data_IF_349178686582
#
_entry.id   IF_349178686582
#
_cell.length_a   1.000
_cell.length_b   1.000
_cell.length_c   1.000
_cell.angle_alpha   90.00
_cell.angle_beta   90.00
_cell.angle_gamma   90.00
#
_symmetry.space_group_name_H-M   'P 1'
#
loop_
_entity.id
_entity.type
_entity.pdbx_description
1 polymer ?
#
# COMPACT_ATOMS: atom_id res chain seq x y z
N UNK A 1 16.62 -19.87 -6.93
CA UNK A 1 15.69 -19.02 -5.45
C UNK A 1 15.81 -17.37 -5.84
N UNK A 2 13.85 -16.99 -6.34
CA UNK A 2 13.83 -15.01 -6.70
C UNK A 2 14.10 -15.08 -5.27
N UNK A 3 14.62 -14.03 -4.58
CA UNK A 3 14.75 -13.14 -3.54
C UNK A 3 14.07 -12.02 -4.18
N UNK A 4 12.91 -12.08 -4.44
CA UNK A 4 11.58 -11.56 -4.22
C UNK A 4 11.72 -11.17 -2.98
N UNK A 5 11.97 -9.92 -2.71
CA UNK A 5 11.97 -8.81 -1.48
C UNK A 5 10.85 -8.75 -0.53
N UNK A 6 10.11 -9.67 -0.41
CA UNK A 6 8.95 -9.90 0.50
C UNK A 6 8.77 -8.89 1.19
N UNK A 7 8.32 -7.70 1.02
CA UNK A 7 8.55 -6.73 2.20
C UNK A 7 7.27 -7.28 2.97
N UNK A 8 7.20 -7.82 4.07
CA UNK A 8 5.96 -8.38 5.01
C UNK A 8 5.30 -7.40 6.04
N UNK A 9 4.03 -6.76 4.75
CA UNK A 9 3.36 -5.98 5.52
C UNK A 9 2.36 -6.36 6.54
N UNK A 10 2.62 -7.70 6.91
CA UNK A 10 1.79 -8.51 7.90
C UNK A 10 1.47 -8.14 8.96
N UNK A 11 1.11 -6.63 9.69
CA UNK A 11 1.00 -5.80 10.83
C UNK A 11 -0.33 -4.71 10.06
N UNK A 12 -0.31 -4.70 8.82
CA UNK A 12 -0.98 -3.57 8.11
C UNK A 12 -2.49 -4.28 8.51
N UNK A 13 -3.11 -3.44 9.14
CA UNK A 13 -4.67 -3.39 8.82
C UNK A 13 -5.55 -2.74 7.83
N UNK A 14 -6.31 -3.80 6.97
CA UNK A 14 -6.54 -2.93 5.66
C UNK A 14 -7.54 -2.00 6.00
N UNK A 15 -8.52 -1.97 6.81
CA UNK A 15 -9.30 -0.64 7.06
C UNK A 15 -8.27 0.84 7.56
N UNK A 16 -7.07 0.50 8.17
CA UNK A 16 -5.98 1.41 8.56
C UNK A 16 -5.44 1.96 7.55
N UNK A 17 -4.75 1.00 6.77
CA UNK A 17 -3.94 1.21 5.26
C UNK A 17 -5.62 2.13 4.26
N UNK A 18 -6.92 1.82 4.19
CA UNK A 18 -7.64 2.62 3.16
C UNK A 18 -7.93 3.76 3.78
N UNK A 19 -8.31 3.57 4.96
CA UNK A 19 -8.30 5.52 5.74
C UNK A 19 -7.00 6.22 5.42
N UNK A 20 -5.83 5.68 5.61
CA UNK A 20 -4.67 6.37 5.73
C UNK A 20 -4.49 6.88 3.95
N UNK A 21 -4.89 5.97 3.52
CA UNK A 21 -5.31 6.42 1.81
C UNK A 21 -5.88 7.35 1.36
N UNK A 22 -6.96 7.40 2.21
CA UNK A 22 -8.34 8.31 1.99
C UNK A 22 -7.78 9.61 2.36
N UNK A 23 -6.85 9.90 3.56
CA UNK A 23 -6.14 11.11 4.35
C UNK A 23 -5.11 11.76 3.15
N UNK A 24 -4.38 11.07 2.24
CA UNK A 24 -3.14 11.46 1.90
C UNK A 24 -3.07 12.29 0.64
N UNK A 25 -2.80 13.93 1.13
CA UNK A 25 -3.10 15.26 0.95
C UNK A 25 -1.90 15.48 -0.21
N UNK A 26 -1.89 14.31 -0.96
CA UNK A 26 -0.55 14.52 -2.36
C UNK A 26 -1.21 13.24 -3.31
N UNK A 27 0.16 12.47 -3.30
CA UNK A 27 0.79 11.68 -4.66
C UNK A 27 -0.22 10.62 -4.73
N UNK A 28 -0.57 10.03 -3.53
CA UNK A 28 -1.23 8.30 -3.83
C UNK A 28 -2.79 8.88 -4.04
N UNK A 29 -3.20 8.26 -4.65
CA UNK A 29 -4.84 8.72 -5.13
C UNK A 29 -5.35 7.00 -4.94
N UNK A 30 -6.52 6.88 -3.88
CA UNK A 30 -7.36 5.80 -3.48
C UNK A 30 -8.79 5.54 -4.72
N UNK A 31 -8.36 4.18 -5.71
CA UNK A 31 -9.39 4.13 -6.54
C UNK A 31 -10.75 3.82 -6.06
N UNK A 32 -10.01 2.33 -5.65
CA UNK A 32 -11.25 1.34 -5.03
C UNK A 32 -10.81 0.06 -4.64
N UNK A 33 -11.65 -0.42 -3.48
CA UNK A 33 -11.10 -1.40 -3.19
C UNK A 33 -11.93 -2.59 -4.08
N UNK A 34 -11.36 -3.75 -4.29
CA UNK A 34 -11.83 -5.46 -4.83
C UNK A 34 -11.51 -6.44 -4.09
N UNK A 35 -12.70 -6.86 -3.27
CA UNK A 35 -12.74 -7.99 -2.76
C UNK A 35 -12.67 -9.60 -3.26
N UNK A 36 -12.05 -10.20 -3.11
CA UNK A 36 -12.01 -11.65 -3.74
C UNK A 36 -12.02 -12.71 -2.62
N UNK A 37 -12.42 -14.02 -3.07
CA UNK A 37 -11.96 -14.72 -1.66
C UNK A 37 -11.02 -15.11 -0.95
N UNK A 38 -9.74 -14.91 -2.19
CA UNK A 38 -8.61 -15.11 -1.70
C UNK A 38 -7.85 -14.25 -0.66
N UNK A 39 -8.41 -12.78 -1.56
CA UNK A 39 -7.76 -11.27 -1.17
C UNK A 39 -8.41 -10.52 -0.89
N UNK A 40 -7.76 -9.59 -0.37
CA UNK A 40 -8.71 -7.63 -0.14
C UNK A 40 -7.57 -7.00 -1.99
N UNK A 41 -8.32 -6.49 -2.75
CA UNK A 41 -7.12 -5.61 -3.65
C UNK A 41 -7.15 -4.25 -3.00
N UNK A 42 -6.58 -3.18 -3.12
CA UNK A 42 -6.65 -1.80 -3.34
C UNK A 42 -5.86 -1.45 -4.31
N UNK A 43 -6.92 -0.72 -5.05
CA UNK A 43 -6.25 -0.07 -6.32
C UNK A 43 -6.16 1.51 -6.21
N UNK A 44 -4.29 1.70 -6.91
CA UNK A 44 -4.08 2.93 -6.22
C UNK A 44 -3.64 3.37 -7.01
N UNK A 45 -3.34 4.69 -7.28
CA UNK A 45 -2.48 5.52 -8.21
C UNK A 45 -1.05 6.33 -7.50
N UNK A 46 -0.30 6.22 -7.75
CA UNK A 46 1.00 6.83 -7.54
C UNK A 46 1.34 7.73 -8.48
N UNK A 47 1.52 9.35 -8.36
CA UNK A 47 1.91 10.30 -9.70
C UNK A 47 1.42 9.84 -11.24
N UNK A 48 0.03 9.50 -11.08
CA UNK A 48 -0.48 8.78 -12.29
C UNK A 48 -0.79 7.58 -12.60
N UNK A 49 0.61 6.96 -12.22
CA UNK A 49 0.59 5.28 -12.30
C UNK A 49 -0.23 4.15 -11.37
N UNK A 50 -0.19 3.21 -12.08
CA UNK A 50 -1.49 2.46 -11.00
C UNK A 50 -0.51 1.29 -10.49
N UNK A 51 -0.91 1.11 -9.28
CA UNK A 51 -0.61 0.06 -8.28
C UNK A 51 -1.85 -0.22 -7.50
N UNK A 52 -1.22 -1.76 -6.87
CA UNK A 52 -2.37 -1.92 -6.45
C UNK A 52 -1.42 -3.15 -4.96
N UNK A 53 -2.53 -2.86 -3.77
CA UNK A 53 -1.86 -3.82 -2.72
C UNK A 53 -2.74 -4.87 -2.57
N UNK A 54 -2.50 -6.29 -2.47
CA UNK A 54 -3.47 -7.37 -2.20
C UNK A 54 -2.64 -7.68 -0.61
N UNK A 55 -3.71 -8.11 0.09
CA UNK A 55 -4.50 -8.47 1.15
C UNK A 55 -4.43 -10.19 0.90
N UNK A 56 -4.10 -10.84 0.83
CA UNK A 56 -3.37 -11.96 0.34
C UNK A 56 -3.88 -12.90 1.96
N UNK A 57 -4.57 -13.73 1.89
CA UNK A 57 -5.28 -14.44 3.35
C UNK A 57 -4.32 -15.63 3.60
N UNK A 58 -3.73 -16.32 2.55
CA UNK A 58 -2.57 -17.18 3.21
C UNK A 58 -1.09 -16.73 2.79
N UNK A 59 -0.65 -15.66 1.94
CA UNK A 59 0.42 -14.85 2.12
C UNK A 59 0.83 -13.86 2.98
N UNK A 60 -0.15 -13.21 3.31
CA UNK A 60 0.06 -11.51 3.77
C UNK A 60 -0.10 -10.41 3.32
N UNK A 61 0.65 -9.32 2.83
CA UNK A 61 0.53 -8.31 2.53
C UNK A 61 1.06 -8.03 1.00
N UNK A 62 0.52 -7.88 -0.31
CA UNK A 62 2.20 -7.47 -1.12
C UNK A 62 1.41 -6.15 -1.95
N UNK A 63 2.69 -4.86 -2.07
CA UNK A 63 2.19 -4.05 -3.54
C UNK A 63 2.39 -4.85 -4.71
N UNK A 64 2.09 -4.45 -5.48
CA UNK A 64 2.20 -4.85 -6.92
C UNK A 64 2.31 -3.74 -7.60
N UNK A 65 3.36 -3.60 -8.94
CA UNK A 65 3.36 -2.54 -10.02
C UNK A 65 2.23 -2.80 -11.07
N UNK A 66 1.49 -2.10 -11.39
CA UNK A 66 0.48 -2.77 -12.80
C UNK A 66 0.90 -1.50 -13.61
N UNK A 67 1.27 -0.81 -13.70
CA UNK A 67 2.01 0.44 -14.78
C UNK A 67 3.80 0.78 -14.96
N UNK A 68 4.14 1.68 -15.63
CA UNK A 68 4.85 2.12 -15.57
C UNK A 68 5.84 2.71 -14.08
N UNK A 69 5.66 2.04 -13.15
CA UNK A 69 6.06 2.92 -12.03
C UNK A 69 7.74 2.32 -11.57
N UNK A 70 8.30 3.27 -11.56
CA UNK A 70 10.01 3.11 -11.38
C UNK A 70 10.05 2.66 -10.07
N UNK A 71 11.56 1.45 -9.97
CA UNK A 71 11.65 1.22 -9.03
C UNK A 71 12.10 1.98 -7.48
N UNK A 72 12.29 3.46 -7.87
CA UNK A 72 12.61 4.43 -6.95
C UNK A 72 11.02 5.08 -5.97
N UNK A 73 9.98 4.96 -6.99
CA UNK A 73 8.52 5.27 -6.66
C UNK A 73 8.14 4.15 -6.26
N UNK A 74 8.11 3.04 -6.77
CA UNK A 74 7.54 1.93 -5.65
C UNK A 74 8.35 1.73 -4.42
N UNK A 75 9.58 1.58 -4.13
CA UNK A 75 10.07 1.42 -3.13
C UNK A 75 9.89 2.77 -2.06
N UNK A 76 9.35 3.74 -2.33
CA UNK A 76 8.42 5.04 -2.12
C UNK A 76 7.39 4.61 -1.71
N UNK A 77 6.56 3.84 -1.78
CA UNK A 77 5.15 3.72 -2.06
C UNK A 77 5.35 2.67 -0.86
N UNK A 78 6.20 1.75 -0.93
CA UNK A 78 6.11 0.53 0.28
C UNK A 78 6.59 1.19 1.75
N UNK A 79 7.63 2.11 1.66
CA UNK A 79 8.01 2.27 2.78
C UNK A 79 7.24 3.56 3.16
N UNK A 80 6.53 4.53 2.72
CA UNK A 80 4.94 5.00 3.18
C UNK A 80 4.01 4.34 3.83
N UNK A 81 3.71 2.69 3.15
CA UNK A 81 3.35 1.99 3.67
C UNK A 81 3.40 0.92 5.11
N UNK A 82 4.81 1.21 5.04
CA UNK A 82 5.10 0.73 6.70
C UNK A 82 5.77 1.82 7.36
N UNK A 83 6.30 3.00 7.25
CA UNK A 83 5.88 4.20 7.95
C UNK A 83 4.43 4.81 9.05
N UNK A 84 4.02 3.75 8.66
CA UNK A 84 2.26 4.19 9.32
C UNK A 84 2.43 3.79 10.88
N UNK A 85 3.21 2.97 11.63
CA UNK A 85 3.42 2.81 12.76
C UNK A 85 4.44 4.11 13.67
N UNK A 86 4.88 5.05 12.57
CA UNK A 86 5.98 6.20 13.33
C UNK A 86 4.90 7.31 13.24
N UNK A 87 4.03 7.74 13.15
CA UNK A 87 2.80 8.86 12.55
C UNK A 87 1.91 8.93 13.55
N UNK A 88 1.96 8.73 14.81
CA UNK A 88 0.87 8.94 16.37
C UNK A 88 1.68 9.97 17.48
N UNK A 89 2.11 11.23 17.09
CA UNK A 89 2.87 11.91 17.81
C UNK A 89 3.31 13.56 16.44
N UNK A 90 2.18 14.62 16.27
CA UNK A 90 2.72 15.24 16.49
C UNK A 90 1.40 15.91 15.43
N UNK A 91 0.29 16.90 16.83
CA UNK A 91 -0.86 17.64 15.92
C UNK A 91 -1.90 17.62 17.42
N UNK A 92 -1.05 17.93 18.68
CA UNK A 92 -2.05 18.48 19.44
C UNK A 92 -1.11 20.32 19.59
N UNK A 93 -2.19 20.95 18.96
CA UNK A 93 -1.53 22.85 19.24
C UNK A 93 -2.71 22.87 20.34
#
# INVERSE_FOLDING_TARGET
>A
MADSSLIRLDALDIDAVVHRLQQHPGDIVFERRVSIPEADVLCCRYKGERFNVKFDLDYGVFVDHVGELSDEDFAEIVRWLTLGEAIDEDTRQ
#
